data_IF_099466141912
#
_entry.id   IF_099466141912
#
_cell.length_a   1.000
_cell.length_b   1.000
_cell.length_c   1.000
_cell.angle_alpha   90.00
_cell.angle_beta   90.00
_cell.angle_gamma   90.00
#
_symmetry.space_group_name_H-M   'P 1'
#
loop_
_entity.id
_entity.type
_entity.pdbx_description
1 polymer ?
#
# COMPACT_ATOMS: atom_id res chain seq x y z
N UNK A 1 -33.23 11.28 0.27
CA UNK A 1 -31.83 12.70 0.29
C UNK A 1 -30.79 11.95 1.15
N UNK A 2 -31.37 11.67 2.57
CA UNK A 2 -30.16 10.94 3.74
C UNK A 2 -30.12 9.81 3.38
N UNK A 3 -30.62 8.94 2.91
CA UNK A 3 -30.28 7.47 2.25
C UNK A 3 -29.47 7.44 1.33
N UNK A 4 -28.77 8.12 0.53
CA UNK A 4 -27.93 8.15 -0.72
C UNK A 4 -26.98 9.13 -0.52
N UNK A 5 -26.57 9.89 0.41
CA UNK A 5 -25.48 10.47 1.60
C UNK A 5 -24.87 9.37 2.44
N UNK A 6 -25.51 8.42 2.65
CA UNK A 6 -25.70 7.19 3.53
C UNK A 6 -25.05 6.23 2.62
N UNK A 7 -25.14 5.89 1.53
CA UNK A 7 -24.69 4.83 0.87
C UNK A 7 -23.23 4.81 0.53
N UNK A 8 -23.10 6.39 0.05
CA UNK A 8 -22.34 6.78 -0.54
C UNK A 8 -20.56 7.04 0.37
N UNK A 9 -21.46 7.35 1.80
CA UNK A 9 -20.49 7.70 3.12
C UNK A 9 -20.19 6.31 3.06
N UNK A 10 -20.61 5.02 3.52
CA UNK A 10 -20.72 3.96 4.00
C UNK A 10 -19.76 3.43 2.69
N UNK A 11 -19.66 3.47 0.98
CA UNK A 11 -18.67 3.20 0.62
C UNK A 11 -17.67 3.66 0.50
N UNK A 12 -17.26 4.83 1.01
CA UNK A 12 -16.15 5.61 1.29
C UNK A 12 -15.37 4.73 2.19
N UNK A 13 -16.15 4.64 3.55
CA UNK A 13 -15.79 4.06 4.87
C UNK A 13 -15.75 2.64 4.59
N UNK A 14 -16.50 2.25 3.67
CA UNK A 14 -15.93 0.54 3.55
C UNK A 14 -14.72 0.46 2.63
N UNK A 15 -13.61 1.53 1.83
CA UNK A 15 -12.57 1.57 1.21
C UNK A 15 -11.37 1.89 2.29
N UNK A 16 -11.70 2.92 3.04
CA UNK A 16 -10.78 3.46 4.21
C UNK A 16 -10.46 2.24 5.27
N UNK A 17 -11.42 1.60 5.60
CA UNK A 17 -11.57 0.68 5.97
C UNK A 17 -10.93 -0.69 5.70
N UNK A 18 -11.38 -1.02 4.50
CA UNK A 18 -10.38 -1.97 4.10
C UNK A 18 -9.11 -2.16 4.27
N UNK A 19 -8.51 -0.52 3.68
CA UNK A 19 -7.08 -0.55 3.49
C UNK A 19 -6.49 -0.19 4.90
N UNK A 20 -7.06 0.39 6.27
CA UNK A 20 -6.27 0.05 7.02
C UNK A 20 -5.84 -1.25 7.83
N UNK A 21 -7.21 -1.77 7.66
CA UNK A 21 -7.02 -3.41 7.59
C UNK A 21 -6.26 -4.07 7.20
N UNK A 22 -6.08 -4.00 5.70
CA UNK A 22 -5.00 -4.43 4.82
C UNK A 22 -3.34 -4.00 5.62
N UNK A 23 -3.24 -2.65 6.13
CA UNK A 23 -1.73 -2.22 6.43
C UNK A 23 -1.54 -3.03 7.99
N UNK A 24 -2.97 -2.83 8.31
CA UNK A 24 -2.75 -3.88 9.82
C UNK A 24 -2.44 -4.74 9.84
N UNK A 25 -2.93 -5.76 8.61
CA UNK A 25 -2.88 -7.31 8.45
C UNK A 25 -1.20 -7.35 8.39
N UNK A 26 -0.89 -6.34 7.52
CA UNK A 26 0.46 -6.36 6.79
C UNK A 26 1.59 -5.70 7.63
N UNK A 27 1.33 -5.19 8.96
CA UNK A 27 2.35 -5.00 9.98
C UNK A 27 2.41 -6.16 10.64
N UNK A 28 1.32 -6.69 11.33
CA UNK A 28 0.89 -8.28 11.54
C UNK A 28 2.00 -8.89 11.20
N UNK A 29 2.34 -9.25 9.90
CA UNK A 29 2.99 -9.91 9.37
C UNK A 29 4.49 -9.83 8.88
N UNK A 30 4.81 -8.32 9.29
CA UNK A 30 5.90 -8.04 9.56
C UNK A 30 6.61 -8.31 10.60
N UNK A 31 6.01 -7.59 11.90
CA UNK A 31 6.32 -8.39 13.23
C UNK A 31 6.17 -9.83 13.49
N UNK A 32 5.49 -10.60 13.08
CA UNK A 32 6.05 -12.33 12.81
C UNK A 32 7.52 -12.49 12.29
N UNK A 33 8.01 -11.99 11.45
CA UNK A 33 9.09 -12.19 10.57
C UNK A 33 9.88 -11.46 11.24
N UNK A 34 10.11 -10.56 11.79
CA UNK A 34 11.01 -9.91 12.56
C UNK A 34 11.70 -10.74 14.02
N UNK A 35 11.02 -11.31 14.45
CA UNK A 35 10.60 -12.21 15.93
C UNK A 35 10.74 -13.65 15.41
N UNK A 36 10.63 -14.17 14.34
CA UNK A 36 11.52 -15.74 13.14
C UNK A 36 12.03 -16.65 14.27
N UNK A 37 13.19 -15.74 14.23
CA UNK A 37 15.09 -16.30 15.12
C UNK A 37 14.87 -16.49 16.63
N UNK A 38 13.79 -15.83 16.91
CA UNK A 38 13.50 -15.32 18.92
C UNK A 38 12.90 -16.81 19.41
N UNK A 39 13.32 -17.38 20.05
CA UNK A 39 12.63 -18.94 20.73
C UNK A 39 12.31 -18.55 22.37
N UNK A 40 12.15 -17.26 22.79
CA UNK A 40 10.76 -16.63 23.92
C UNK A 40 9.72 -17.23 23.88
N UNK A 41 9.53 -17.33 25.10
CA UNK A 41 8.24 -17.84 25.63
C UNK A 41 6.85 -16.89 25.11
N UNK A 42 7.01 -15.77 25.50
CA UNK A 42 6.40 -14.63 25.09
C UNK A 42 6.45 -14.75 23.46
N UNK A 43 7.42 -14.13 22.72
CA UNK A 43 7.70 -14.15 21.80
C UNK A 43 6.81 -15.39 20.70
N UNK A 44 6.55 -16.74 21.16
CA UNK A 44 5.90 -17.80 21.07
C UNK A 44 3.98 -17.72 21.18
N UNK A 45 4.10 -17.31 22.21
CA UNK A 45 2.26 -16.95 22.38
C UNK A 45 2.02 -15.64 21.36
N UNK A 46 2.54 -14.72 20.86
CA UNK A 46 2.73 -13.74 20.55
C UNK A 46 2.18 -14.11 18.59
N UNK A 47 3.20 -14.64 18.14
CA UNK A 47 3.27 -15.59 17.15
C UNK A 47 1.83 -16.15 17.15
N UNK A 48 1.83 -17.16 18.29
CA UNK A 48 0.10 -17.92 17.92
C UNK A 48 -0.99 -16.93 17.94
N UNK A 49 -1.04 -15.77 18.63
CA UNK A 49 -2.22 -14.74 18.47
C UNK A 49 -2.00 -14.43 17.72
N UNK A 50 -0.91 -13.72 16.03
CA UNK A 50 -0.76 -13.17 15.12
C UNK A 50 -1.42 -14.28 14.38
N UNK A 51 -0.83 -15.45 14.50
CA UNK A 51 -1.54 -16.78 13.30
C UNK A 51 -2.99 -16.93 13.48
N UNK A 52 -3.44 -16.60 14.69
CA UNK A 52 -5.24 -17.29 15.74
C UNK A 52 -5.64 -16.05 13.85
N UNK A 53 -5.63 -14.79 14.17
CA UNK A 53 -5.83 -13.67 13.65
C UNK A 53 -6.11 -13.96 12.16
N UNK A 54 -4.83 -14.37 11.21
CA UNK A 54 -4.72 -14.70 10.37
C UNK A 54 -5.18 -15.77 9.72
N UNK A 55 -5.56 -17.10 10.38
CA UNK A 55 -6.47 -18.28 10.14
C UNK A 55 -8.19 -17.66 10.29
N UNK A 56 -8.23 -17.33 11.07
CA UNK A 56 -9.62 -16.10 11.33
C UNK A 56 -10.25 -15.22 10.18
N UNK A 57 -9.34 -15.21 9.34
CA UNK A 57 -9.12 -13.68 8.32
C UNK A 57 -9.66 -14.38 7.28
N UNK A 58 -8.56 -15.70 7.19
CA UNK A 58 -8.71 -16.40 5.71
C UNK A 58 -10.12 -17.02 5.81
N UNK A 59 -10.54 -17.52 7.09
CA UNK A 59 -11.46 -18.46 7.00
C UNK A 59 -12.59 -17.97 6.74
N UNK A 60 -12.88 -16.36 6.64
CA UNK A 60 -14.20 -15.38 6.47
C UNK A 60 -14.21 -15.08 5.53
N UNK A 61 -12.84 -15.05 4.49
CA UNK A 61 -12.73 -14.74 3.11
C UNK A 61 -13.23 -16.38 2.59
N UNK A 62 -12.71 -17.07 2.94
CA UNK A 62 -13.05 -18.25 2.34
C UNK A 62 -14.37 -18.53 2.13
N UNK A 63 -15.32 -18.27 3.33
CA UNK A 63 -17.00 -18.27 3.23
C UNK A 63 -17.46 -17.69 2.99
N UNK A 64 -16.76 -16.06 2.74
CA UNK A 64 -17.81 -15.17 2.14
C UNK A 64 -17.26 -15.05 0.29
N UNK A 65 -16.82 -16.42 -0.12
CA UNK A 65 -16.22 -16.43 -1.32
C UNK A 65 -17.32 -16.66 -2.73
N UNK A 66 -17.51 -16.48 -3.93
CA UNK A 66 -18.81 -16.93 -3.87
C UNK A 66 -18.60 -18.64 -4.60
N UNK A 67 -17.58 -19.23 -5.14
CA UNK A 67 -16.51 -20.31 -5.33
C UNK A 67 -15.94 -20.62 -4.73
N UNK A 68 -16.05 -21.55 -3.54
CA UNK A 68 -14.61 -22.23 -2.56
C UNK A 68 -13.31 -22.42 -3.51
N UNK A 69 -13.50 -23.44 -4.84
CA UNK A 69 -12.95 -23.58 -5.24
C UNK A 69 -12.28 -22.97 -6.07
N UNK A 70 -12.89 -21.78 -6.86
CA UNK A 70 -11.98 -21.07 -7.58
C UNK A 70 -10.92 -20.11 -6.68
N UNK A 71 -11.58 -19.54 -4.91
CA UNK A 71 -10.55 -18.97 -4.03
C UNK A 71 -9.85 -19.92 -3.76
N UNK A 72 -9.35 -21.17 -3.83
CA UNK A 72 -8.03 -22.60 -3.51
C UNK A 72 -7.33 -22.00 -4.72
N UNK A 73 -7.96 -22.31 -6.20
CA UNK A 73 -6.82 -22.50 -7.07
C UNK A 73 -6.26 -20.66 -6.98
N UNK A 74 -6.88 -19.94 -6.65
CA UNK A 74 -6.16 -18.65 -7.06
C UNK A 74 -5.65 -17.78 -5.69
N UNK A 75 -5.72 -18.53 -4.87
CA UNK A 75 -4.60 -18.34 -3.30
C UNK A 75 -4.27 -19.22 -2.97
N UNK A 76 -3.09 -20.06 -3.47
CA UNK A 76 -2.91 -21.19 -2.73
C UNK A 76 -1.92 -21.14 -1.66
N UNK A 77 -0.80 -19.91 -1.30
CA UNK A 77 -0.37 -19.27 -0.50
C UNK A 77 -1.20 -19.09 0.63
N UNK A 78 -2.68 -18.65 0.69
CA UNK A 78 -3.26 -18.39 1.73
C UNK A 78 -3.98 -19.76 2.84
N UNK A 79 -3.79 -20.50 1.67
CA UNK A 79 -4.25 -22.28 2.86
C UNK A 79 -2.80 -22.73 3.41
N UNK A 80 -1.89 -22.00 2.51
CA UNK A 80 -0.14 -22.38 3.55
C UNK A 80 -0.19 -21.83 4.64
N UNK A 81 -0.79 -20.78 4.76
CA UNK A 81 -0.80 -19.98 6.07
C UNK A 81 -1.17 -20.21 6.81
N UNK A 82 -2.70 -21.17 6.66
CA UNK A 82 -3.77 -21.85 7.75
C UNK A 82 -3.18 -22.65 8.19
N UNK A 83 -2.40 -23.40 7.78
CA UNK A 83 -1.46 -25.15 8.06
C UNK A 83 -0.89 -24.68 9.42
N UNK A 84 -1.17 -25.01 10.72
CA UNK A 84 0.23 -25.18 11.78
C UNK A 84 1.20 -26.02 11.48
N UNK A 85 2.00 -25.99 10.39
CA UNK A 85 2.78 -26.86 10.00
C UNK A 85 3.97 -27.10 11.37
N UNK A 86 4.80 -25.78 12.50
CA UNK A 86 4.83 -26.14 13.29
C UNK A 86 4.35 -26.92 14.66
N UNK A 87 3.64 -27.07 14.52
CA UNK A 87 3.22 -27.72 15.96
C UNK A 87 3.10 -29.13 15.27
N UNK A 88 3.09 -29.94 13.73
CA UNK A 88 3.10 -31.00 13.48
C UNK A 88 4.18 -31.51 13.41
N UNK A 89 4.97 -30.70 12.73
CA UNK A 89 6.55 -31.10 12.57
C UNK A 89 7.66 -30.42 13.07
N UNK A 90 8.13 -31.04 14.63
CA UNK A 90 9.50 -31.02 15.20
C UNK A 90 10.54 -31.00 14.57
N UNK A 91 10.65 -31.30 12.91
CA UNK A 91 11.74 -31.53 12.69
C UNK A 91 11.88 -30.29 11.89
N UNK A 92 12.86 -29.37 12.86
CA UNK A 92 12.67 -27.40 12.81
C UNK A 92 13.63 -26.95 12.04
N UNK A 93 14.04 -27.31 10.55
CA UNK A 93 14.61 -26.31 9.58
C UNK A 93 13.44 -26.35 8.58
N UNK A 94 12.97 -26.82 8.06
CA UNK A 94 11.84 -26.68 7.14
C UNK A 94 10.32 -26.17 7.25
N UNK A 95 10.45 -26.26 8.54
CA UNK A 95 9.29 -25.23 8.78
C UNK A 95 9.51 -24.19 8.42
N UNK A 96 10.64 -23.57 8.82
CA UNK A 96 10.85 -21.71 9.26
C UNK A 96 11.08 -21.18 7.71
N UNK A 97 11.59 -22.48 6.68
CA UNK A 97 11.12 -21.59 5.12
C UNK A 97 9.94 -21.30 4.64
N UNK A 98 8.63 -22.43 5.30
CA UNK A 98 7.66 -21.90 5.07
C UNK A 98 6.75 -21.14 5.42
N UNK A 99 7.29 -20.46 7.19
CA UNK A 99 7.05 -19.31 7.50
C UNK A 99 7.30 -18.46 6.79
N UNK A 100 8.56 -18.31 6.03
CA UNK A 100 8.77 -17.34 5.35
C UNK A 100 8.13 -17.46 3.70
N UNK A 101 7.96 -18.38 3.30
CA UNK A 101 7.12 -18.55 2.19
C UNK A 101 5.81 -17.93 2.73
N UNK A 102 5.20 -18.23 3.31
CA UNK A 102 3.59 -18.00 3.68
C UNK A 102 3.78 -16.06 4.25
N UNK A 103 4.69 -15.23 4.53
CA UNK A 103 5.23 -14.05 4.72
C UNK A 103 5.32 -13.22 3.70
N UNK A 104 5.89 -13.98 2.63
CA UNK A 104 6.07 -12.99 1.31
C UNK A 104 4.48 -13.39 0.55
N UNK A 105 3.71 -14.66 0.91
CA UNK A 105 2.74 -14.37 -0.18
C UNK A 105 1.24 -13.24 0.43
N UNK A 106 1.73 -13.30 1.85
CA UNK A 106 0.99 -12.13 2.40
C UNK A 106 1.42 -10.97 2.21
N UNK A 107 2.51 -10.26 1.81
CA UNK A 107 3.22 -9.20 1.93
C UNK A 107 2.99 -8.87 0.28
N UNK A 108 2.53 -9.90 -0.69
CA UNK A 108 2.17 -10.07 -1.98
C UNK A 108 0.85 -9.24 -2.25
N UNK A 109 -0.01 -9.80 -1.18
CA UNK A 109 -1.30 -9.68 -1.78
C UNK A 109 -1.80 -8.16 -0.98
N UNK A 110 -0.84 -7.74 0.39
CA UNK A 110 -1.03 -6.89 0.82
C UNK A 110 -0.27 -5.92 0.31
N UNK A 111 0.69 -5.89 -0.60
CA UNK A 111 1.52 -4.76 -1.01
C UNK A 111 1.07 -4.18 -2.40
N UNK A 112 -0.36 -5.13 -2.88
CA UNK A 112 -0.82 -4.34 -4.22
C UNK A 112 -1.44 -2.96 -4.09
N UNK A 113 -2.18 -2.68 -3.16
CA UNK A 113 -2.52 -1.05 -3.00
C UNK A 113 -1.46 0.26 -3.14
N UNK A 114 0.06 -0.66 -1.99
CA UNK A 114 1.05 0.02 -2.00
C UNK A 114 1.68 0.38 -3.44
N UNK A 115 1.63 -0.87 -4.09
CA UNK A 115 2.01 -0.58 -5.44
C UNK A 115 1.05 -0.28 -6.50
N UNK A 116 0.04 -0.07 -6.30
CA UNK A 116 -0.81 1.01 -7.34
C UNK A 116 -0.69 2.19 -6.70
N UNK A 117 -0.39 2.65 -5.31
CA UNK A 117 0.07 3.68 -5.34
C UNK A 117 1.24 4.65 -5.53
N UNK A 118 2.33 3.57 -5.38
CA UNK A 118 3.97 3.86 -6.36
C UNK A 118 3.72 3.95 -7.67
N UNK A 119 3.15 3.53 -8.55
CA UNK A 119 2.22 3.74 -9.67
C UNK A 119 1.63 4.85 -10.16
N UNK A 120 0.83 5.50 -8.79
CA UNK A 120 0.00 7.08 -9.06
C UNK A 120 1.16 7.68 -9.55
N UNK A 121 0.68 9.17 -9.94
CA UNK A 121 1.39 10.60 -10.16
C UNK A 121 3.07 9.97 -10.93
N UNK A 122 3.38 9.09 -10.80
CA UNK A 122 4.78 8.52 -11.66
C UNK A 122 6.05 8.49 -10.25
N UNK A 123 5.41 8.24 -8.95
CA UNK A 123 5.89 8.10 -7.95
C UNK A 123 7.36 7.19 -8.27
N UNK A 124 6.57 6.07 -9.04
CA UNK A 124 7.69 5.41 -9.00
C UNK A 124 9.12 5.71 -10.08
N UNK A 125 9.09 6.51 -10.84
CA UNK A 125 10.15 7.50 -11.31
C UNK A 125 10.72 8.24 -11.01
N UNK A 126 9.90 8.79 -10.07
CA UNK A 126 10.37 9.75 -8.75
C UNK A 126 11.80 9.34 -8.01
N UNK A 127 11.31 8.18 -7.57
CA UNK A 127 11.95 7.20 -6.85
C UNK A 127 13.33 6.98 -7.09
N UNK A 128 13.10 6.09 -8.20
CA UNK A 128 14.45 5.83 -9.34
C UNK A 128 15.27 6.80 -9.46
N UNK A 129 14.79 8.17 -9.88
CA UNK A 129 15.42 9.25 -10.04
C UNK A 129 15.95 9.95 -8.84
N UNK A 130 15.76 9.64 -7.56
CA UNK A 130 16.21 10.10 -6.30
C UNK A 130 17.34 8.69 -5.88
N UNK A 131 16.89 7.43 -5.96
CA UNK A 131 18.17 6.47 -5.89
C UNK A 131 19.42 7.30 -7.02
N UNK A 132 18.99 7.30 -8.29
CA UNK A 132 20.01 7.42 -8.90
C UNK A 132 21.18 9.04 -8.39
N UNK A 133 20.46 9.99 -8.55
CA UNK A 133 20.79 11.46 -7.14
C UNK A 133 21.86 10.46 -5.94
N UNK A 134 21.23 10.27 -5.03
CA UNK A 134 22.10 9.55 -3.77
C UNK A 134 22.78 8.96 -4.57
N UNK A 135 23.50 8.10 -5.57
CA UNK A 135 24.49 7.55 -5.88
C UNK A 135 25.07 8.43 -6.96
N UNK A 136 24.73 9.54 -7.51
CA UNK A 136 25.65 10.23 -8.56
C UNK A 136 25.97 11.31 -7.51
N UNK A 137 25.53 12.23 -6.94
CA UNK A 137 25.52 13.01 -5.83
C UNK A 137 26.72 12.49 -4.65
N UNK A 138 26.76 11.14 -4.41
CA UNK A 138 27.50 10.97 -3.47
C UNK A 138 29.44 10.51 -3.97
N UNK A 139 29.65 10.68 -5.36
CA UNK A 139 30.76 10.42 -5.85
C UNK A 139 31.22 11.71 -5.87
N UNK A 140 30.77 13.17 -6.51
CA UNK A 140 32.03 14.47 -6.08
C UNK A 140 31.56 14.94 -4.58
N UNK A 141 30.76 14.28 -3.97
CA UNK A 141 30.41 14.86 -1.88
C UNK A 141 32.08 13.92 -1.53
N UNK A 142 32.45 12.43 -1.96
CA UNK A 142 33.59 12.44 -1.52
C UNK A 142 34.42 12.24 -1.86
N UNK A 143 34.83 12.78 -3.54
CA UNK A 143 36.00 13.71 -3.48
C UNK A 143 36.37 15.22 -3.10
N UNK A 144 34.89 16.29 -3.09
CA UNK A 144 35.54 17.58 -2.71
C UNK A 144 35.12 17.37 -0.90
N UNK A 145 34.87 16.85 -0.28
CA UNK A 145 34.83 16.97 1.57
C UNK A 145 35.67 16.22 1.88
N UNK A 146 36.13 17.23 2.83
CA UNK A 146 37.67 16.62 3.44
C UNK A 146 37.37 15.26 4.47
N UNK A 147 35.94 15.93 5.16
CA UNK A 147 34.91 14.89 6.34
C UNK A 147 34.51 13.74 5.76
N UNK A 148 34.73 12.98 4.70
CA UNK A 148 33.44 12.19 3.91
C UNK A 148 34.76 11.15 2.92
N UNK A 149 35.68 10.45 4.02
CA UNK A 149 36.28 9.90 3.35
C UNK A 149 36.29 8.02 2.40
N UNK A 150 35.02 7.97 2.50
CA UNK A 150 34.29 6.63 1.51
C UNK A 150 33.02 7.09 1.06
N UNK A 151 33.29 6.40 0.03
CA UNK A 151 32.15 6.85 -0.76
C UNK A 151 30.67 6.12 -0.25
N UNK A 152 31.07 5.13 0.09
CA UNK A 152 29.77 4.49 1.75
C UNK A 152 29.26 5.53 2.42
N UNK A 153 30.08 6.52 3.24
CA UNK A 153 29.64 7.32 4.21
C UNK A 153 28.97 9.11 3.39
N UNK A 154 29.64 9.15 2.20
CA UNK A 154 28.51 10.36 1.33
C UNK A 154 27.46 9.12 0.89
N UNK A 155 27.32 8.04 0.74
CA UNK A 155 26.16 7.58 0.18
C UNK A 155 25.03 7.69 1.42
N UNK A 156 25.49 7.19 2.82
CA UNK A 156 24.99 7.33 3.92
C UNK A 156 24.16 8.68 4.36
N UNK A 157 25.54 9.69 4.38
CA UNK A 157 24.99 11.65 3.95
C UNK A 157 23.50 11.54 3.13
N UNK A 158 24.12 11.57 1.92
CA UNK A 158 22.56 11.69 0.71
C UNK A 158 21.29 10.74 1.09
N UNK A 159 21.60 9.59 1.93
CA UNK A 159 20.13 9.43 2.07
C UNK A 159 19.58 9.53 3.65
N UNK A 160 20.00 9.99 4.81
CA UNK A 160 20.08 10.76 5.25
C UNK A 160 19.49 11.90 5.55
N UNK A 161 19.87 12.75 4.55
CA UNK A 161 19.58 14.25 3.97
C UNK A 161 18.61 14.01 3.03
N UNK A 162 18.41 13.38 2.00
CA UNK A 162 17.44 13.09 0.96
C UNK A 162 15.68 12.53 1.60
N UNK A 163 16.30 11.71 2.70
CA UNK A 163 14.67 11.52 3.87
C UNK A 163 14.58 11.99 4.95
N UNK A 164 14.68 13.32 5.02
CA UNK A 164 15.23 14.11 5.91
C UNK A 164 15.41 13.89 7.38
N UNK A 165 15.92 12.88 7.55
CA UNK A 165 15.92 12.72 9.15
C UNK A 165 17.49 13.65 9.23
N UNK A 166 18.35 13.70 9.26
CA UNK A 166 19.53 14.78 9.56
C UNK A 166 20.36 14.44 10.76
N UNK A 167 20.77 13.32 10.74
CA UNK A 167 21.44 13.22 11.92
C UNK A 167 22.64 13.95 12.05
N UNK A 168 23.08 14.59 11.77
CA UNK A 168 24.55 15.53 11.62
C UNK A 168 25.44 14.84 11.38
N UNK A 169 25.47 13.94 11.79
CA UNK A 169 27.01 13.13 11.96
C UNK A 169 28.02 13.13 10.86
N UNK A 170 27.20 12.98 9.47
CA UNK A 170 28.07 13.72 8.46
C UNK A 170 28.17 14.22 7.42
N UNK A 171 28.10 15.66 7.42
CA UNK A 171 27.79 16.70 6.64
C UNK A 171 28.68 17.71 5.53
N UNK A 172 28.49 17.93 4.24
CA UNK A 172 29.34 18.75 3.47
C UNK A 172 29.33 20.45 4.12
N UNK A 173 30.81 20.56 3.80
CA UNK A 173 31.22 22.12 4.74
C UNK A 173 32.33 22.75 3.57
N UNK A 174 32.68 22.13 2.40
CA UNK A 174 32.73 23.16 1.53
C UNK A 174 31.60 23.70 0.02
N UNK A 175 31.79 24.66 -0.04
CA UNK A 175 31.18 25.38 -0.89
C UNK A 175 30.19 24.70 -1.85
N UNK A 176 30.97 23.78 -2.73
CA UNK A 176 30.17 23.11 -3.68
C UNK A 176 29.57 21.98 -3.40
N UNK A 177 29.69 20.97 -2.16
CA UNK A 177 29.48 20.45 -1.33
C UNK A 177 27.79 20.84 -0.92
N UNK A 178 27.90 21.59 -0.02
CA UNK A 178 26.85 22.64 0.12
C UNK A 178 25.90 22.75 -1.09
N UNK A 179 26.05 23.15 -2.06
CA UNK A 179 25.56 23.39 -3.19
C UNK A 179 24.35 22.16 -3.94
N UNK A 180 25.28 21.18 -3.70
CA UNK A 180 24.61 19.64 -4.05
C UNK A 180 24.05 19.34 -3.11
N UNK A 181 24.10 19.57 -1.93
CA UNK A 181 23.27 18.84 -0.52
C UNK A 181 21.83 20.36 -1.02
N UNK A 182 22.38 21.20 -1.50
CA UNK A 182 20.78 22.14 -1.33
C UNK A 182 19.65 21.43 -2.79
N UNK A 183 20.60 20.99 -3.41
CA UNK A 183 19.74 20.43 -4.57
C UNK A 183 19.33 18.83 -4.49
N UNK A 184 19.82 18.11 -3.50
CA UNK A 184 19.62 16.76 -2.88
C UNK A 184 18.00 16.86 -1.62
N UNK A 185 18.25 18.04 -0.86
CA UNK A 185 17.26 18.30 -0.23
C UNK A 185 16.26 18.90 -0.87
N UNK A 186 15.83 19.58 -2.04
CA UNK A 186 15.30 19.79 -3.00
C UNK A 186 13.83 18.81 -3.34
N UNK A 187 15.23 18.16 -4.15
CA UNK A 187 14.16 16.48 -4.53
C UNK A 187 13.51 15.49 -3.12
N UNK A 188 14.92 15.33 -2.04
CA UNK A 188 13.85 14.77 -0.87
C UNK A 188 12.42 15.43 -0.61
N UNK A 189 12.25 16.88 -0.44
CA UNK A 189 11.08 17.70 0.20
C UNK A 189 10.02 17.32 -1.18
N UNK A 190 10.07 17.39 -2.43
CA UNK A 190 9.26 17.26 -3.46
C UNK A 190 8.86 15.59 -3.26
N UNK A 191 9.70 14.71 -3.25
CA UNK A 191 9.17 13.35 -2.64
C UNK A 191 8.63 13.22 -1.87
N UNK A 192 8.37 13.83 -0.55
CA UNK A 192 7.07 13.86 0.43
C UNK A 192 5.76 14.65 0.48
N UNK A 193 6.17 15.48 -0.91
CA UNK A 193 4.86 16.26 -1.10
C UNK A 193 4.44 15.06 -2.65
N UNK A 194 4.99 14.69 -3.14
CA UNK A 194 4.40 13.71 -4.45
C UNK A 194 3.89 12.40 -4.00
N UNK A 195 4.60 11.79 -2.16
CA UNK A 195 3.57 10.28 -1.71
C UNK A 195 2.57 11.00 -1.45
N UNK A 196 2.12 12.10 -0.89
CA UNK A 196 1.40 13.03 -0.33
C UNK A 196 0.21 12.43 -1.37
N UNK A 197 0.66 13.75 -2.25
CA UNK A 197 -0.19 13.89 -3.65
C UNK A 197 -0.45 12.37 -4.30
N UNK A 198 0.18 11.01 -4.29
CA UNK A 198 -0.01 9.90 -5.11
C UNK A 198 -1.21 9.22 -4.11
N UNK A 199 -0.82 9.35 -3.01
CA UNK A 199 -1.80 8.70 -1.85
C UNK A 199 -3.04 9.35 -2.05
N UNK A 200 -3.42 10.49 -2.41
CA UNK A 200 -4.87 11.30 -2.38
C UNK A 200 -5.12 11.06 -3.89
N UNK A 201 -4.77 10.84 -4.74
CA UNK A 201 -5.02 10.89 -5.99
C UNK A 201 -5.15 9.18 -6.27
N UNK A 202 -5.24 8.42 -5.48
CA UNK A 202 -5.25 7.10 -5.48
C UNK A 202 -6.66 6.63 -4.80
N UNK A 203 -6.51 7.72 -3.85
CA UNK A 203 -8.37 7.64 -3.46
C UNK A 203 -8.93 8.36 -4.37
N UNK A 204 -8.92 9.07 -4.79
CA UNK A 204 -9.88 9.90 -5.71
C UNK A 204 -10.14 9.32 -7.44
N UNK A 205 -8.80 8.39 -7.96
CA UNK A 205 -9.69 7.70 -9.10
C UNK A 205 -10.09 6.75 -8.53
N UNK A 206 -10.37 6.39 -7.43
CA UNK A 206 -11.24 4.52 -7.31
C UNK A 206 -12.58 5.35 -7.52
N UNK A 207 -12.65 6.92 -6.57
CA UNK A 207 -13.84 7.51 -6.75
C UNK A 207 -14.34 7.77 -8.20
N UNK A 208 -13.29 8.17 -8.55
CA UNK A 208 -13.69 8.75 -10.36
C UNK A 208 -14.57 7.50 -11.46
N UNK A 209 -13.64 6.10 -10.89
CA UNK A 209 -14.00 5.10 -11.82
C UNK A 209 -15.09 4.19 -11.43
N UNK A 210 -15.90 4.53 -10.38
CA UNK A 210 -16.77 4.11 -9.88
C UNK A 210 -18.08 5.25 -10.49
N UNK A 211 -17.98 6.27 -10.38
CA UNK A 211 -18.62 7.76 -10.59
C UNK A 211 -18.72 7.50 -12.20
N UNK A 212 -17.80 6.91 -13.25
CA UNK A 212 -17.49 6.57 -14.91
C UNK A 212 -18.35 5.50 -15.12
N UNK A 213 -18.50 4.23 -13.98
CA UNK A 213 -19.13 2.77 -14.19
C UNK A 213 -20.75 3.27 -13.80
N UNK A 214 -21.11 3.90 -12.95
CA UNK A 214 -22.41 4.53 -13.21
C UNK A 214 -23.27 5.02 -14.18
N UNK A 215 -22.24 6.37 -14.47
CA UNK A 215 -22.23 7.29 -15.68
C UNK A 215 -22.72 6.40 -17.11
N UNK A 216 -21.67 5.54 -17.26
CA UNK A 216 -21.97 4.43 -18.97
C UNK A 216 -23.32 3.44 -18.29
N UNK A 217 -23.25 3.04 -17.42
CA UNK A 217 -24.51 2.06 -16.85
C UNK A 217 -25.82 2.83 -16.75
N UNK A 218 -26.00 4.40 -16.33
CA UNK A 218 -26.65 5.27 -17.11
C UNK A 218 -27.21 5.69 -17.93
N UNK A 219 -25.90 5.72 -19.17
CA UNK A 219 -26.07 5.96 -20.42
C UNK A 219 -26.63 4.72 -21.10
N UNK A 220 -26.45 3.72 -21.11
CA UNK A 220 -26.94 2.11 -21.07
C UNK A 220 -28.24 2.25 -20.81
N UNK A 221 -29.19 2.27 -20.04
CA UNK A 221 -30.60 2.41 -19.48
C UNK A 221 -30.77 3.25 -20.23
N UNK A 222 -30.46 4.52 -20.19
CA UNK A 222 -31.65 5.89 -20.65
C UNK A 222 -31.07 5.64 -22.67
N UNK A 223 -30.17 5.00 -22.82
CA UNK A 223 -30.21 4.50 -24.77
C UNK A 223 -31.16 3.28 -25.13
N UNK A 224 -31.82 2.69 -24.33
CA UNK A 224 -33.25 1.90 -23.92
C UNK A 224 -34.33 2.82 -23.27
N UNK A 225 -35.02 3.84 -23.45
CA UNK A 225 -35.57 4.80 -22.50
C UNK A 225 -36.67 4.27 -23.31
N UNK A 226 -36.91 3.97 -24.92
CA UNK A 226 -38.20 4.15 -25.80
C UNK A 226 -38.89 2.31 -25.11
N UNK A 227 -37.64 1.73 -24.19
CA UNK A 227 -38.57 0.24 -23.98
C UNK A 227 -38.82 -0.01 -22.47
N UNK A 228 -38.53 1.38 -21.55
CA UNK A 228 -38.82 1.70 -20.57
C UNK A 228 -39.88 1.56 -19.98
N UNK A 229 -39.93 0.58 -18.58
CA UNK A 229 -41.27 1.19 -17.60
C UNK A 229 -41.13 2.25 -17.49
N UNK A 230 -42.72 2.89 -16.95
CA UNK A 230 -42.77 4.27 -16.24
C UNK A 230 -41.44 3.98 -14.43
N UNK A 231 -42.04 2.86 -14.21
CA UNK A 231 -41.33 2.47 -12.61
C UNK A 231 -39.46 2.89 -12.91
N UNK A 232 -39.16 2.16 -14.22
CA UNK A 232 -37.65 1.83 -14.57
C UNK A 232 -37.07 3.86 -15.04
N UNK A 233 -37.72 4.67 -15.13
CA UNK A 233 -37.63 5.94 -15.30
C UNK A 233 -37.71 6.62 -14.40
N UNK A 234 -38.60 6.25 -13.31
CA UNK A 234 -38.64 7.06 -12.28
C UNK A 234 -37.08 7.05 -11.31
N UNK A 235 -36.22 5.55 -11.23
CA UNK A 235 -35.42 5.25 -10.56
C UNK A 235 -34.09 6.14 -11.59
N UNK A 236 -34.08 6.04 -12.82
CA UNK A 236 -33.37 7.26 -13.80
C UNK A 236 -33.23 8.07 -13.43
N UNK A 237 -34.41 9.07 -12.62
CA UNK A 237 -34.49 10.17 -12.18
C UNK A 237 -33.63 10.77 -10.95
N UNK A 238 -34.16 9.62 -10.14
CA UNK A 238 -33.66 9.74 -8.67
C UNK A 238 -32.49 9.58 -8.99
N UNK A 239 -31.42 8.41 -9.92
CA UNK A 239 -30.04 8.00 -9.99
C UNK A 239 -29.36 9.83 -10.10
N UNK A 240 -29.87 10.34 -11.10
CA UNK A 240 -29.84 11.39 -11.88
C UNK A 240 -29.76 12.78 -10.67
N UNK A 241 -30.78 12.85 -10.14
CA UNK A 241 -30.74 13.53 -8.77
C UNK A 241 -30.45 13.46 -8.01
N UNK A 242 -29.28 12.29 -7.52
CA UNK A 242 -28.44 12.23 -7.04
C UNK A 242 -27.18 12.41 -7.31
N UNK A 243 -26.74 12.62 -8.29
CA UNK A 243 -25.71 12.72 -9.00
C UNK A 243 -25.15 14.09 -9.20
N UNK A 244 -26.10 14.81 -9.62
CA UNK A 244 -26.03 16.64 -9.85
C UNK A 244 -25.96 17.04 -8.63
N UNK A 245 -26.71 16.64 -6.77
CA UNK A 245 -26.68 16.94 -5.55
C UNK A 245 -25.28 16.41 -5.10
N UNK A 246 -24.57 15.71 -5.87
CA UNK A 246 -23.05 15.01 -5.20
C UNK A 246 -21.19 15.70 -5.44
N UNK A 247 -22.07 16.36 -6.91
CA UNK A 247 -20.56 16.88 -7.37
C UNK A 247 -20.84 18.31 -7.75
N UNK A 248 -21.33 19.19 -7.02
CA UNK A 248 -22.01 20.72 -7.10
C UNK A 248 -20.79 21.13 -5.42
N UNK A 249 -20.31 20.03 -4.88
CA UNK A 249 -19.87 21.01 -3.32
C UNK A 249 -18.29 20.14 -3.32
#
# INVERSE_FOLDING_TARGET
MELDKKKTVVIARGHRLKMVYEIFMAVLAFISVIFIWNDHPFIRNLDFVIWLIFVLDVTVRFFSSESKWAYIKRNPLDLVAIIPLDSIFRLARLVRFIRLLRTLAILKHYAQPVYDIFRTNNLDKVLILLVVLIFLTSIPITMLEPGIAHYSDAVWWAIVTSTTVGYGDISPVTVVGRLIAIILMVFGIGLLGLVTSSIAAYFSQNKKRKESATVAYLKEQIDHLEELSDDEIEKVKLLIDSYKRNNVL
#
